data_IF_099929731878
#
_entry.id   IF_099929731878
#
_cell.length_a   1.000
_cell.length_b   1.000
_cell.length_c   1.000
_cell.angle_alpha   90.00
_cell.angle_beta   90.00
_cell.angle_gamma   90.00
#
_symmetry.space_group_name_H-M   'P 1'
#
loop_
_entity.id
_entity.type
_entity.pdbx_description
1 polymer ?
#
# COMPACT_ATOMS: atom_id res chain seq x y z
N UNK A 1 2.46 17.12 5.43
CA UNK A 1 2.69 15.54 5.60
C UNK A 1 3.28 14.91 6.18
N UNK A 2 2.66 13.85 7.23
CA UNK A 2 3.31 13.28 7.90
C UNK A 2 4.25 12.15 7.50
N UNK A 3 4.94 11.42 8.23
CA UNK A 3 6.03 10.34 7.74
C UNK A 3 5.34 9.00 7.58
N UNK A 4 3.92 9.11 8.00
CA UNK A 4 3.10 7.57 8.04
C UNK A 4 2.72 7.73 6.43
N UNK A 5 1.90 8.91 6.23
CA UNK A 5 1.86 9.99 5.23
C UNK A 5 2.26 9.38 3.92
N UNK A 6 3.82 9.82 4.17
CA UNK A 6 4.62 9.73 3.01
C UNK A 6 5.12 7.79 2.71
N UNK A 7 5.18 7.51 4.16
CA UNK A 7 5.65 6.10 4.05
C UNK A 7 4.24 5.27 3.32
N UNK A 8 2.93 5.52 3.52
CA UNK A 8 1.58 4.87 2.45
C UNK A 8 2.12 5.37 1.38
N UNK A 9 2.27 6.34 0.84
CA UNK A 9 2.57 6.72 -0.57
C UNK A 9 3.78 6.10 -1.28
N UNK A 10 4.82 5.79 -0.44
CA UNK A 10 6.06 4.79 -0.81
C UNK A 10 5.59 3.24 -1.51
N UNK A 11 4.12 2.70 -0.55
CA UNK A 11 4.12 1.77 -0.48
C UNK A 11 3.21 1.14 -1.63
N UNK A 12 2.12 2.42 -2.15
CA UNK A 12 1.46 2.28 -2.98
C UNK A 12 1.92 2.39 -4.12
N UNK A 13 3.17 3.21 -4.31
CA UNK A 13 4.14 3.26 -5.66
C UNK A 13 4.21 2.57 -5.50
N UNK A 14 5.26 1.39 -4.52
CA UNK A 14 5.72 -0.04 -4.75
C UNK A 14 4.41 -0.97 -5.41
N UNK A 15 3.34 -1.04 -4.92
CA UNK A 15 2.45 -1.97 -4.83
C UNK A 15 2.11 -1.44 -6.15
N UNK A 16 1.68 -0.28 -7.19
CA UNK A 16 1.56 -0.15 -8.45
C UNK A 16 2.58 -0.46 -9.27
N UNK A 17 3.70 -0.52 -9.01
CA UNK A 17 4.85 -0.52 -10.08
C UNK A 17 5.09 -2.27 -10.14
N UNK A 18 4.84 -2.87 -9.30
CA UNK A 18 4.86 -4.48 -9.11
C UNK A 18 3.81 -4.44 -9.96
N UNK A 19 2.35 -4.43 -9.79
CA UNK A 19 1.58 -4.76 -11.18
C UNK A 19 1.47 -4.61 -12.16
N UNK A 20 2.37 -3.30 -12.21
CA UNK A 20 2.55 -3.41 -14.01
C UNK A 20 3.87 -3.88 -14.48
N UNK A 21 4.85 -4.16 -13.95
CA UNK A 21 5.89 -4.97 -14.14
C UNK A 21 5.92 -6.35 -14.02
N UNK A 22 5.22 -6.65 -13.02
CA UNK A 22 5.43 -8.45 -12.55
C UNK A 22 6.62 -8.80 -11.67
N UNK A 23 6.95 -7.49 -11.21
CA UNK A 23 7.98 -7.76 -10.12
C UNK A 23 7.56 -7.70 -8.72
N UNK A 24 8.34 -7.92 -8.04
CA UNK A 24 8.16 -7.94 -6.23
C UNK A 24 7.67 -6.51 -5.76
N UNK A 25 7.19 -6.22 -5.07
CA UNK A 25 6.61 -5.00 -4.51
C UNK A 25 7.36 -4.44 -3.39
N UNK A 26 7.94 -5.55 -3.05
CA UNK A 26 9.25 -5.51 -2.07
C UNK A 26 10.66 -4.86 -2.82
N UNK A 27 11.16 -5.54 -3.87
CA UNK A 27 12.10 -5.05 -4.86
C UNK A 27 11.50 -3.42 -5.49
N UNK A 28 11.07 -3.46 -5.46
CA UNK A 28 10.34 -2.06 -5.87
C UNK A 28 10.79 -1.09 -5.01
N UNK A 29 10.50 -1.52 -3.55
CA UNK A 29 10.31 -0.28 -2.57
C UNK A 29 12.09 -0.82 -1.86
N UNK A 30 12.67 -1.74 -2.08
CA UNK A 30 14.14 -1.55 -2.07
C UNK A 30 15.29 -0.39 -2.92
N UNK A 31 14.50 -0.66 -3.94
CA UNK A 31 15.27 0.07 -5.18
C UNK A 31 14.83 1.76 -4.92
N UNK A 32 13.81 1.68 -4.31
CA UNK A 32 13.11 3.71 -3.88
C UNK A 32 14.29 4.34 -3.02
N UNK A 33 14.39 2.99 -2.09
CA UNK A 33 14.77 3.45 -0.55
C UNK A 33 16.78 3.39 -1.23
N UNK A 34 17.27 2.46 -1.85
CA UNK A 34 18.38 2.69 -2.23
C UNK A 34 19.01 3.73 -3.00
N UNK A 35 17.38 4.42 -3.58
CA UNK A 35 18.01 5.51 -4.51
C UNK A 35 17.70 7.23 -3.85
N UNK A 36 16.80 6.96 -2.55
CA UNK A 36 16.93 7.80 -1.40
C UNK A 36 18.07 8.39 -1.13
N UNK A 37 17.65 9.62 -0.39
CA UNK A 37 18.97 10.35 0.33
C UNK A 37 18.77 9.48 1.87
N UNK A 38 19.78 9.13 2.23
CA UNK A 38 20.17 8.90 3.94
C UNK A 38 19.92 9.59 5.03
N UNK A 39 18.46 10.05 4.98
CA UNK A 39 18.31 10.81 6.51
C UNK A 39 17.68 10.63 7.28
N UNK A 40 17.33 10.63 8.62
CA UNK A 40 17.26 10.32 9.38
C UNK A 40 15.58 9.82 9.25
N UNK A 41 14.87 10.86 8.45
CA UNK A 41 13.46 11.09 8.07
C UNK A 41 12.85 9.96 6.87
N UNK A 42 13.70 9.36 6.32
CA UNK A 42 13.59 8.24 5.47
C UNK A 42 13.65 6.82 5.69
N UNK A 43 14.65 7.03 6.98
CA UNK A 43 14.90 5.77 7.92
C UNK A 43 13.11 4.93 8.13
N UNK A 44 12.52 5.68 9.04
CA UNK A 44 11.19 5.82 9.68
C UNK A 44 10.29 5.74 8.07
N UNK A 45 10.35 6.64 7.41
CA UNK A 45 9.09 6.58 6.25
C UNK A 45 9.37 5.08 5.37
N UNK A 46 10.16 4.56 5.04
CA UNK A 46 10.82 3.40 4.33
C UNK A 46 10.63 2.10 5.39
N UNK A 47 11.00 2.06 7.18
CA UNK A 47 10.48 1.28 7.47
C UNK A 47 9.27 1.00 7.82
N UNK A 48 8.22 1.78 7.87
CA UNK A 48 6.79 1.69 7.97
C UNK A 48 6.29 1.40 6.48
N UNK A 49 6.90 1.72 5.16
CA UNK A 49 6.50 1.38 4.29
C UNK A 49 6.19 -0.15 4.02
N UNK A 50 8.04 -0.72 4.14
CA UNK A 50 7.96 -2.19 4.41
C UNK A 50 6.86 -3.12 4.91
N UNK A 51 6.70 -2.80 5.97
CA UNK A 51 5.45 -2.97 7.05
C UNK A 51 4.34 -2.97 6.49
N UNK A 52 4.12 -2.55 5.44
CA UNK A 52 2.74 -2.23 4.45
C UNK A 52 3.33 -2.92 3.51
N UNK A 53 3.94 -3.37 2.61
CA UNK A 53 4.16 -4.00 1.24
C UNK A 53 4.04 -5.20 1.59
N UNK A 54 4.83 -5.55 3.04
CA UNK A 54 4.61 -6.99 3.34
C UNK A 54 3.56 -7.75 3.59
N UNK A 55 2.88 -6.23 4.29
CA UNK A 55 1.88 -6.77 5.10
C UNK A 55 0.72 -7.09 3.84
N UNK A 56 0.57 -6.17 2.88
CA UNK A 56 0.00 -6.62 2.04
C UNK A 56 -0.06 -8.01 1.16
N UNK A 57 1.59 -8.07 0.72
CA UNK A 57 1.56 -9.59 -0.07
C UNK A 57 1.55 -10.73 1.05
N UNK A 58 1.84 -10.68 2.34
CA UNK A 58 1.44 -11.64 2.72
C UNK A 58 0.02 -12.08 3.06
N UNK A 59 -0.82 -10.94 2.83
CA UNK A 59 -2.72 -11.23 3.17
C UNK A 59 -3.17 -10.93 1.70
N UNK A 60 -2.36 -11.22 0.85
CA UNK A 60 -2.98 -10.59 -1.05
C UNK A 60 -3.98 -11.33 -1.14
N UNK A 61 -4.23 -12.46 -1.05
CA UNK A 61 -5.46 -13.68 -1.44
C UNK A 61 -7.00 -13.55 -0.28
N UNK A 62 -6.08 -13.02 0.34
CA UNK A 62 -7.81 -13.11 1.62
C UNK A 62 -8.33 -11.15 1.29
N UNK A 63 -7.03 -10.31 0.92
CA UNK A 63 -7.26 -9.22 0.54
C UNK A 63 -8.26 -9.04 -0.58
N UNK A 64 -7.59 -9.53 -1.72
CA UNK A 64 -8.42 -9.19 -2.64
C UNK A 64 -9.38 -10.08 -2.88
N UNK A 65 -9.91 -11.05 -2.47
CA UNK A 65 -11.34 -12.39 -1.94
C UNK A 65 -12.64 -11.18 -1.36
N UNK A 66 -11.69 -10.29 0.13
CA UNK A 66 -12.59 -9.37 -0.11
C UNK A 66 -12.78 -8.28 -0.98
N UNK A 67 -12.10 -7.69 -1.47
CA UNK A 67 -12.66 -6.72 -2.67
C UNK A 67 -13.26 -6.99 -3.25
N UNK A 68 -13.17 -8.36 -3.65
CA UNK A 68 -14.21 -8.77 -4.98
C UNK A 68 -15.30 -9.02 -4.25
N UNK A 69 -16.02 -9.40 -3.46
CA UNK A 69 -16.89 -9.49 -2.46
C UNK A 69 -17.88 -8.59 -2.29
N UNK A 70 -16.98 -7.10 -1.78
CA UNK A 70 -17.84 -6.12 -1.47
C UNK A 70 -17.67 -5.09 -2.67
N UNK A 71 -16.68 -5.29 -3.92
CA UNK A 71 -16.45 -4.20 -4.78
C UNK A 71 -17.95 -4.42 -5.96
N UNK A 72 -18.89 -4.19 -5.63
CA UNK A 72 -20.30 -4.54 -6.49
C UNK A 72 -19.90 -4.46 -7.86
N UNK A 73 -20.06 -5.60 -8.75
CA UNK A 73 -19.92 -5.76 -9.94
C UNK A 73 -18.31 -5.00 -10.46
N UNK A 74 -17.35 -4.59 -9.61
CA UNK A 74 -16.02 -4.72 -9.89
C UNK A 74 -14.92 -5.75 -10.31
N UNK A 75 -14.44 -6.02 -10.65
CA UNK A 75 -13.32 -7.46 -9.95
C UNK A 75 -12.21 -7.12 -10.16
N UNK A 76 -10.83 -7.35 -9.98
CA UNK A 76 -9.74 -6.54 -9.19
C UNK A 76 -9.01 -6.50 -10.55
N UNK A 77 -9.24 -7.42 -11.67
CA UNK A 77 -8.92 -7.09 -13.06
C UNK A 77 -9.15 -5.99 -13.56
N UNK A 78 -10.12 -5.34 -13.36
CA UNK A 78 -10.96 -4.64 -13.89
C UNK A 78 -10.72 -2.89 -13.18
N UNK A 79 -9.98 -2.87 -11.96
CA UNK A 79 -9.57 -2.30 -11.36
C UNK A 79 -8.69 -1.15 -11.76
N UNK A 80 -8.18 0.33 -11.97
CA UNK A 80 -7.14 0.54 -12.23
C UNK A 80 -6.19 0.35 -11.14
N UNK A 81 -4.67 0.13 -11.94
CA UNK A 81 -4.03 -0.61 -11.20
C UNK A 81 -3.62 0.31 -10.10
N UNK A 82 -3.77 1.77 -9.60
CA UNK A 82 -3.00 2.78 -9.20
C UNK A 82 -4.70 2.46 -7.89
N UNK A 83 -5.60 2.37 -8.11
CA UNK A 83 -6.87 1.77 -7.15
C UNK A 83 -6.89 0.81 -6.84
N UNK A 84 -6.12 -0.26 -7.18
CA UNK A 84 -6.19 -1.57 -7.05
C UNK A 84 -4.76 -1.27 -5.47
N UNK A 85 -3.79 -0.73 -5.54
CA UNK A 85 -2.61 -0.96 -4.43
C UNK A 85 -3.33 0.13 -3.08
N UNK A 86 -4.08 1.47 -3.86
CA UNK A 86 -4.39 2.11 -2.69
C UNK A 86 -5.63 1.26 -1.79
N UNK A 87 -6.59 0.28 -2.58
CA UNK A 87 -7.30 -0.37 -1.72
C UNK A 87 -6.55 -1.43 -0.90
N UNK A 88 -6.23 -2.07 -1.27
CA UNK A 88 -5.28 -2.95 -0.78
C UNK A 88 -4.66 -2.56 0.31
N UNK A 89 -3.40 -1.60 -0.02
CA UNK A 89 -3.14 -1.17 1.40
C UNK A 89 -3.99 -0.60 2.55
N UNK A 90 -5.08 0.11 2.22
CA UNK A 90 -6.42 0.34 2.97
C UNK A 90 -6.78 -0.88 4.14
N UNK A 91 -7.27 -1.78 3.40
CA UNK A 91 -7.76 -3.31 3.60
C UNK A 91 -6.81 -3.93 4.66
N UNK A 92 -5.28 -3.83 3.93
CA UNK A 92 -4.75 -4.11 5.33
C UNK A 92 -4.37 -3.35 6.28
N UNK A 93 -4.57 -2.21 6.39
CA UNK A 93 -4.59 -1.49 7.78
C UNK A 93 -5.93 -1.43 8.21
N UNK A 94 -6.71 -1.58 7.84
CA UNK A 94 -8.03 -1.84 8.93
C UNK A 94 -7.97 -3.42 9.45
N UNK A 95 -7.79 -4.41 8.84
CA UNK A 95 -8.22 -5.43 9.57
C UNK A 95 -6.86 -5.85 10.00
N UNK A 96 -5.50 -5.49 9.57
CA UNK A 96 -4.22 -6.31 10.01
C UNK A 96 -3.32 -5.61 10.61
N UNK A 97 -3.82 -4.00 10.46
CA UNK A 97 -2.89 -3.30 11.46
C UNK A 97 -3.46 -2.21 12.76
N UNK A 98 -3.76 -3.10 13.60
CA UNK A 98 -4.38 -2.65 14.59
C UNK A 98 -3.73 -1.32 15.79
N UNK A 99 -2.47 -1.13 14.98
CA UNK A 99 -2.36 0.66 15.48
C UNK A 99 -2.66 1.73 14.77
N UNK A 100 -3.53 1.52 13.88
CA UNK A 100 -4.05 2.43 12.61
C UNK A 100 -6.00 2.48 13.36
N UNK A 101 -6.05 3.14 13.56
CA UNK A 101 -7.67 3.18 13.71
C UNK A 101 -8.26 3.55 12.68
N UNK A 102 -9.59 2.84 12.07
CA UNK A 102 -9.97 2.42 11.09
C UNK A 102 -9.98 4.33 10.45
N UNK A 103 -10.53 4.53 10.84
CA UNK A 103 -11.40 5.82 10.33
C UNK A 103 -9.97 7.21 9.61
N UNK A 104 -8.94 6.85 10.34
CA UNK A 104 -7.50 6.94 10.15
C UNK A 104 -7.16 6.71 8.85
N UNK A 105 -7.32 4.81 8.66
CA UNK A 105 -6.76 4.19 7.22
C UNK A 105 -7.71 4.79 6.07
N UNK A 106 -9.05 5.23 6.28
CA UNK A 106 -9.78 5.49 5.39
C UNK A 106 -9.43 6.99 4.85
N UNK A 107 -9.21 7.52 5.84
CA UNK A 107 -8.97 8.67 5.45
C UNK A 107 -7.63 9.25 4.73
N UNK A 108 -6.73 8.44 5.13
CA UNK A 108 -5.92 7.94 4.24
C UNK A 108 -5.49 7.39 2.92
N UNK A 109 -6.55 6.77 2.59
CA UNK A 109 -6.76 5.93 1.29
C UNK A 109 -7.47 7.48 0.56
N UNK A 110 -8.56 7.73 1.07
CA UNK A 110 -8.98 9.08 0.19
C UNK A 110 -7.97 10.23 0.20
N UNK A 111 -7.51 10.58 0.73
CA UNK A 111 -6.17 11.79 0.55
C UNK A 111 -5.24 10.97 -0.53
N UNK A 112 -4.72 9.72 -0.73
CA UNK A 112 -3.90 9.39 -1.59
C UNK A 112 -4.29 9.47 -3.04
N UNK A 113 -6.07 8.73 -3.04
CA UNK A 113 -6.72 9.01 -4.41
C UNK A 113 -7.08 9.97 -5.02
N UNK A 114 -6.49 11.53 -3.77
CA UNK A 114 -6.95 12.62 -5.13
C UNK A 114 -5.67 12.85 -6.06
#
# INVERSE_FOLDING_TARGET
>A
MSARTKARKRAVDALFAADLREVSAGQMLEETERLSEQRDDQVEIFAYAKLCVDGVTAHGADIDDLLETYAQGWTIARMPALDRAILRLGVWEILYNDDIPDAVAVDEAVEIAK
#
